data_IF_410814247795
#
_entry.id   IF_410814247795
#
_cell.length_a   1.000
_cell.length_b   1.000
_cell.length_c   1.000
_cell.angle_alpha   90.00
_cell.angle_beta   90.00
_cell.angle_gamma   90.00
#
_symmetry.space_group_name_H-M   'P 1'
#
loop_
_entity.id
_entity.type
_entity.pdbx_description
1 polymer ?
#
# COMPACT_ATOMS: atom_id res chain seq x y z
N UNK A 1 -21.32 12.48 25.51
CA UNK A 1 -21.94 12.36 24.11
C UNK A 1 -20.82 13.81 23.32
N UNK A 2 -19.68 13.64 23.39
CA UNK A 2 -18.42 14.15 22.23
C UNK A 2 -18.36 13.19 21.27
N UNK A 3 -19.02 13.48 20.12
CA UNK A 3 -18.94 13.39 18.33
C UNK A 3 -17.12 13.45 18.09
N UNK A 4 -16.81 11.66 18.74
CA UNK A 4 -15.09 11.19 18.07
C UNK A 4 -15.88 11.50 16.56
N UNK A 5 -15.49 12.90 15.56
CA UNK A 5 -15.33 13.05 14.40
C UNK A 5 -14.09 12.28 14.28
N UNK A 6 -14.37 11.00 13.67
CA UNK A 6 -13.47 10.20 13.01
C UNK A 6 -13.10 11.13 11.40
N UNK A 7 -11.70 11.36 11.70
CA UNK A 7 -11.14 12.76 10.71
C UNK A 7 -11.65 12.06 9.66
N UNK A 8 -12.68 12.64 8.29
CA UNK A 8 -13.09 12.26 7.12
C UNK A 8 -12.27 12.72 6.41
N UNK A 9 -10.76 12.68 6.30
CA UNK A 9 -9.57 13.00 5.58
C UNK A 9 -9.44 12.45 4.86
N UNK A 10 -9.11 12.74 3.07
CA UNK A 10 -8.54 12.02 2.12
C UNK A 10 -7.47 11.13 2.39
N UNK A 11 -7.99 9.66 2.26
CA UNK A 11 -7.66 7.87 2.23
C UNK A 11 -6.31 8.32 1.31
N UNK A 12 -6.41 9.00 0.53
CA UNK A 12 -5.53 8.84 -1.13
C UNK A 12 -4.14 9.76 -0.73
N UNK A 13 -4.69 11.06 -0.44
CA UNK A 13 -3.70 12.08 -0.29
C UNK A 13 -3.87 12.78 0.96
N UNK A 14 -2.36 13.37 0.80
CA UNK A 14 -2.17 13.83 2.47
C UNK A 14 -2.34 15.88 2.49
N UNK A 15 -2.06 15.62 1.49
CA UNK A 15 -1.55 17.16 0.91
C UNK A 15 -2.26 17.18 -0.28
N UNK A 16 -2.86 18.29 -1.39
CA UNK A 16 -2.87 18.13 -2.90
C UNK A 16 -1.22 18.23 -3.43
N UNK A 17 -1.48 16.93 -4.25
CA UNK A 17 0.06 16.46 -4.86
C UNK A 17 0.76 15.80 -4.06
N UNK A 18 0.13 15.17 -3.08
CA UNK A 18 1.08 14.35 -2.00
C UNK A 18 -0.17 13.35 -1.55
N UNK A 19 1.08 11.87 -2.39
CA UNK A 19 0.23 10.29 -2.32
C UNK A 19 0.69 9.98 -0.75
N UNK A 20 -0.18 9.43 -0.21
CA UNK A 20 -0.32 9.05 1.10
C UNK A 20 -0.29 7.63 0.41
N UNK A 21 0.81 6.53 0.72
CA UNK A 21 0.85 5.40 0.79
C UNK A 21 1.35 4.73 2.02
N UNK A 22 0.27 3.92 2.81
CA UNK A 22 -0.11 2.91 3.24
C UNK A 22 1.50 1.57 3.18
N UNK A 23 1.72 1.27 4.56
CA UNK A 23 2.35 -0.36 4.76
C UNK A 23 2.20 -0.92 5.86
N UNK A 24 2.46 -1.84 5.69
CA UNK A 24 2.30 -3.30 6.02
C UNK A 24 2.33 -3.51 7.42
N UNK A 25 3.37 -2.51 8.27
CA UNK A 25 3.66 -2.00 9.70
C UNK A 25 2.98 -1.23 9.95
N UNK A 26 1.97 -0.78 9.40
CA UNK A 26 0.75 0.42 9.75
C UNK A 26 1.25 1.82 9.41
N UNK A 27 2.66 2.12 9.49
CA UNK A 27 2.97 3.16 9.40
C UNK A 27 2.72 3.95 7.47
N UNK A 28 2.71 5.29 7.34
CA UNK A 28 2.23 5.85 6.17
C UNK A 28 3.53 6.65 5.90
N UNK A 29 4.07 6.69 3.90
CA UNK A 29 4.86 7.52 3.71
C UNK A 29 3.93 8.61 2.79
N UNK A 30 4.50 9.64 3.26
CA UNK A 30 4.15 10.35 1.72
C UNK A 30 5.04 11.06 0.62
N UNK A 31 4.54 10.70 -0.40
CA UNK A 31 5.25 11.35 -2.39
C UNK A 31 4.71 12.49 -2.62
N UNK A 32 5.40 13.17 -2.67
CA UNK A 32 4.85 14.98 -3.40
C UNK A 32 5.14 14.29 -5.28
N UNK A 33 4.33 14.37 -5.90
CA UNK A 33 3.98 14.13 -7.23
C UNK A 33 3.81 15.28 -8.19
N UNK A 34 4.27 15.30 -9.45
CA UNK A 34 4.36 15.70 -10.43
C UNK A 34 3.53 15.08 -11.59
N UNK A 35 3.13 15.81 -12.81
CA UNK A 35 2.71 15.43 -13.90
C UNK A 35 3.08 14.06 -14.43
N UNK A 36 4.66 13.98 -14.37
CA UNK A 36 5.56 13.18 -15.00
C UNK A 36 5.83 12.02 -13.86
N UNK A 37 5.37 12.22 -12.73
CA UNK A 37 6.02 10.88 -12.00
C UNK A 37 4.83 9.95 -11.62
N UNK A 38 6.06 8.65 -11.94
CA UNK A 38 4.79 7.32 -12.58
C UNK A 38 5.13 5.96 -10.84
N UNK A 39 4.08 5.58 -11.20
CA UNK A 39 4.28 4.72 -9.82
C UNK A 39 5.59 3.91 -9.78
N UNK A 40 6.15 3.19 -10.63
CA UNK A 40 7.77 3.13 -10.96
C UNK A 40 8.45 3.49 -9.79
N UNK A 41 8.65 5.00 -9.90
CA UNK A 41 9.07 6.02 -9.29
C UNK A 41 8.75 5.99 -7.66
N UNK A 42 8.24 5.76 -7.53
CA UNK A 42 7.57 5.58 -6.24
C UNK A 42 7.46 4.26 -5.21
N UNK A 43 7.86 3.06 -6.12
CA UNK A 43 8.04 1.87 -5.61
C UNK A 43 9.42 1.79 -5.63
N UNK A 44 10.37 2.48 -6.76
CA UNK A 44 11.91 2.25 -6.75
C UNK A 44 11.98 3.51 -5.37
N UNK A 45 11.45 4.50 -4.79
CA UNK A 45 12.04 5.25 -3.59
C UNK A 45 11.66 4.16 -2.38
N UNK A 46 10.41 3.54 -2.16
CA UNK A 46 10.37 2.70 -1.51
C UNK A 46 11.49 1.70 -1.04
N UNK A 47 11.69 1.01 -2.07
CA UNK A 47 12.43 -0.15 -2.30
C UNK A 47 13.71 0.23 -1.53
N UNK A 48 14.30 1.82 -2.16
CA UNK A 48 15.89 2.64 -1.28
C UNK A 48 15.00 2.60 0.36
N UNK A 49 14.29 2.62 0.89
CA UNK A 49 13.97 4.07 2.04
C UNK A 49 13.38 2.31 3.05
N UNK A 50 13.23 1.35 2.56
CA UNK A 50 13.21 -0.44 2.76
C UNK A 50 13.73 -0.86 2.74
N UNK A 51 15.18 -0.84 1.95
CA UNK A 51 16.49 -1.52 1.86
C UNK A 51 16.19 -2.90 1.27
N UNK A 52 14.70 -3.12 0.25
CA UNK A 52 14.41 -3.99 -0.39
C UNK A 52 15.45 -4.55 -1.65
N UNK A 53 15.82 -6.06 -1.39
CA UNK A 53 16.63 -5.86 -2.70
C UNK A 53 15.80 -7.02 -3.64
N UNK A 54 14.61 -7.41 -3.41
CA UNK A 54 13.01 -7.81 -4.61
C UNK A 54 12.22 -7.25 -4.96
N UNK A 55 12.71 -6.45 -5.60
CA UNK A 55 11.01 -5.26 -5.75
C UNK A 55 10.44 -6.06 -6.91
N UNK A 56 11.10 -6.96 -7.27
CA UNK A 56 9.99 -7.40 -8.54
C UNK A 56 8.71 -8.71 -7.75
N UNK A 57 8.40 -8.60 -6.24
CA UNK A 57 7.49 -8.91 -5.86
C UNK A 57 6.79 -7.70 -5.66
N UNK A 58 6.90 -6.75 -5.21
CA UNK A 58 6.29 -5.75 -5.09
C UNK A 58 5.60 -4.36 -5.71
N UNK A 59 3.89 -4.51 -5.62
CA UNK A 59 3.36 -3.31 -6.38
C UNK A 59 3.14 -1.96 -5.38
N UNK A 60 2.53 -0.98 -6.12
CA UNK A 60 1.28 0.01 -5.64
C UNK A 60 -0.02 -1.06 -6.15
N UNK A 61 -1.04 -1.00 -4.74
CA UNK A 61 -2.56 -1.54 -5.07
C UNK A 61 -3.20 0.18 -4.14
N UNK A 62 -4.51 -0.26 -4.94
CA UNK A 62 -5.23 1.04 -4.73
C UNK A 62 -6.58 -0.01 -3.98
N UNK A 63 -6.91 0.50 -2.62
CA UNK A 63 -8.06 -0.60 -2.09
C UNK A 63 -8.99 0.23 -1.95
N UNK A 64 -10.11 -0.08 -2.21
CA UNK A 64 -11.57 0.31 -1.75
C UNK A 64 -11.63 0.66 -0.38
N UNK A 65 -12.56 1.61 0.27
CA UNK A 65 -13.20 2.04 1.39
C UNK A 65 -15.02 2.01 1.08
N UNK A 66 -15.74 1.38 2.20
CA UNK A 66 -15.37 1.67 3.34
C UNK A 66 -15.39 -0.35 3.24
N UNK A 67 -14.46 -1.01 2.62
CA UNK A 67 -14.71 -2.64 2.29
C UNK A 67 -14.00 -3.17 1.45
N UNK A 68 -13.08 -4.15 2.00
CA UNK A 68 -11.80 -5.27 1.43
C UNK A 68 -12.34 -6.22 0.33
N UNK A 69 -13.16 -5.36 -0.68
CA UNK A 69 -13.44 -6.15 -1.59
C UNK A 69 -12.94 -6.24 -2.98
N UNK A 70 -12.22 -5.13 -3.17
CA UNK A 70 -11.55 -4.57 -4.35
C UNK A 70 -9.88 -3.72 -4.37
N UNK A 71 -8.79 -5.06 -4.83
CA UNK A 71 -7.50 -4.29 -4.76
C UNK A 71 -7.63 -4.10 -6.10
N UNK A 72 -6.85 -2.68 -6.42
CA UNK A 72 -6.80 -2.45 -7.99
C UNK A 72 -4.93 -2.36 -7.68
N UNK A 73 -4.49 -3.28 -9.02
CA UNK A 73 -2.70 -3.05 -8.92
C UNK A 73 -2.56 -2.03 -9.62
N UNK A 74 -1.43 -1.07 -9.41
CA UNK A 74 -1.01 -0.08 -10.32
C UNK A 74 -0.11 -0.44 -11.08
N UNK A 75 -0.18 -0.05 -12.40
CA UNK A 75 1.35 -0.66 -13.18
C UNK A 75 2.14 0.44 -13.07
N UNK A 76 3.67 -0.18 -13.40
CA UNK A 76 5.05 0.87 -13.12
C UNK A 76 4.67 1.87 -14.38
N UNK A 77 3.97 2.13 -15.26
CA UNK A 77 4.18 3.31 -16.21
C UNK A 77 3.10 4.07 -15.94
N UNK A 78 2.29 3.98 -15.08
CA UNK A 78 0.76 4.78 -15.19
C UNK A 78 1.51 5.92 -14.21
N UNK A 79 0.84 7.00 -14.27
CA UNK A 79 1.30 8.28 -13.90
C UNK A 79 0.62 8.65 -12.45
N UNK A 80 0.98 8.87 -12.00
CA UNK A 80 0.41 9.35 -10.14
C UNK A 80 -1.06 10.49 -10.00
N UNK A 81 -0.54 11.26 -10.77
CA UNK A 81 -1.75 12.19 -11.66
C UNK A 81 -3.19 11.91 -12.23
N UNK A 82 -2.90 11.17 -13.21
CA UNK A 82 -4.30 10.12 -13.53
C UNK A 82 -4.40 9.25 -12.55
N UNK A 83 -4.07 8.55 -11.84
CA UNK A 83 -4.78 7.18 -11.18
C UNK A 83 -5.71 8.31 -9.88
N UNK A 84 -4.74 9.43 -9.33
CA UNK A 84 -5.59 10.02 -8.40
C UNK A 84 -6.69 10.91 -9.00
N UNK A 85 -6.55 11.46 -10.54
CA UNK A 85 -7.78 12.32 -11.20
C UNK A 85 -9.09 11.04 -11.78
N UNK A 86 -8.80 9.75 -11.52
CA UNK A 86 -9.47 9.13 -12.55
C UNK A 86 -10.22 8.18 -11.39
N UNK A 87 -10.21 8.89 -10.18
CA UNK A 87 -10.79 7.92 -8.66
C UNK A 87 -11.18 8.94 -7.91
N UNK A 88 -12.02 8.83 -7.35
CA UNK A 88 -12.88 9.74 -6.14
C UNK A 88 -11.74 9.17 -5.25
N UNK A 89 -10.46 9.91 -4.95
CA UNK A 89 -9.20 9.95 -3.87
C UNK A 89 -9.89 9.53 -1.88
N UNK A 90 -11.33 9.54 -1.62
CA UNK A 90 -11.94 9.34 -0.58
C UNK A 90 -12.17 8.04 -0.51
N UNK A 91 -12.38 7.40 -1.70
CA UNK A 91 -12.95 5.75 -1.54
C UNK A 91 -11.62 5.05 -1.81
N UNK A 92 -10.62 5.73 -1.89
CA UNK A 92 -9.13 4.73 -2.01
C UNK A 92 -8.30 4.96 -0.74
N UNK A 93 -7.74 4.09 -0.41
CA UNK A 93 -5.64 4.32 -0.07
C UNK A 93 -4.91 3.52 -0.96
N UNK A 94 -3.81 3.69 -0.79
CA UNK A 94 -2.85 3.59 -1.45
C UNK A 94 -1.69 2.32 -0.87
N UNK A 95 -1.88 1.33 -0.89
CA UNK A 95 -0.90 0.34 0.09
C UNK A 95 0.41 0.01 -1.42
N UNK A 96 1.48 -0.03 -0.38
CA UNK A 96 2.61 -0.86 -1.02
C UNK A 96 2.66 -2.16 -0.23
N UNK A 97 2.46 -3.31 -1.49
CA UNK A 97 2.26 -4.54 -1.10
C UNK A 97 3.12 -5.73 -1.97
N UNK A 98 3.42 -6.38 -1.01
CA UNK A 98 4.01 -8.14 -2.01
C UNK A 98 2.69 -8.40 -2.89
N UNK A 99 2.48 -8.57 -4.16
CA UNK A 99 1.75 -8.86 -4.74
C UNK A 99 2.01 -9.82 -5.67
N UNK A 100 3.15 -10.62 -6.30
CA UNK A 100 3.81 -11.14 -6.47
C UNK A 100 4.27 -12.44 -5.97
N UNK A 101 3.96 -13.52 -5.27
CA UNK A 101 4.29 -14.23 -4.38
C UNK A 101 5.80 -15.29 -4.83
N UNK A 102 6.76 -14.87 -4.27
CA UNK A 102 8.01 -15.68 -4.30
C UNK A 102 7.30 -16.74 -4.00
N UNK A 103 8.18 -18.15 -5.45
CA UNK A 103 8.49 -19.34 -5.33
C UNK A 103 8.84 -20.37 -4.22
N UNK A 104 9.67 -19.69 -3.32
CA UNK A 104 10.50 -20.21 -2.31
C UNK A 104 10.51 -19.44 -1.28
N UNK A 105 9.89 -19.11 -0.05
CA UNK A 105 10.01 -18.41 1.07
C UNK A 105 11.44 -19.08 2.17
N UNK A 106 12.25 -19.50 1.81
CA UNK A 106 13.29 -19.91 2.99
C UNK A 106 14.27 -19.76 1.78
N UNK A 107 14.43 -19.47 0.55
CA UNK A 107 15.43 -18.52 -0.44
C UNK A 107 15.04 -17.37 -0.60
N UNK A 108 13.86 -16.67 -0.05
CA UNK A 108 13.40 -15.42 0.22
C UNK A 108 14.11 -14.98 1.85
N UNK A 109 13.80 -15.56 2.31
CA UNK A 109 14.81 -15.34 3.74
C UNK A 109 16.05 -15.36 3.83
N UNK A 110 16.56 -15.99 3.01
CA UNK A 110 17.96 -16.19 3.34
C UNK A 110 19.08 -14.88 2.39
N UNK A 111 17.62 -14.20 1.27
CA UNK A 111 18.37 -13.62 0.54
C UNK A 111 17.72 -11.91 0.16
N UNK A 112 16.93 -11.94 0.95
CA UNK A 112 16.46 -10.48 1.31
C UNK A 112 15.13 -10.78 2.64
N UNK A 113 15.71 -11.02 4.02
CA UNK A 113 15.34 -10.75 5.27
C UNK A 113 14.13 -9.68 5.32
N UNK A 114 14.13 -8.64 4.93
CA UNK A 114 13.42 -7.24 5.15
C UNK A 114 12.03 -7.96 4.02
N UNK A 115 12.45 -8.29 2.72
CA UNK A 115 11.19 -8.66 1.88
C UNK A 115 10.21 -9.57 2.46
N UNK A 116 11.12 -10.88 3.17
CA UNK A 116 10.36 -11.44 3.76
C UNK A 116 9.70 -11.17 5.47
N UNK A 117 10.34 -10.42 5.79
CA UNK A 117 9.66 -9.57 6.90
C UNK A 117 8.31 -8.89 6.77
N UNK A 118 8.46 -8.86 5.71
CA UNK A 118 7.18 -7.43 4.68
C UNK A 118 6.00 -8.45 4.59
N UNK A 119 6.27 -9.27 4.08
CA UNK A 119 5.34 -10.47 3.42
C UNK A 119 4.66 -10.87 4.59
N UNK A 120 5.49 -11.39 5.89
CA UNK A 120 5.12 -12.00 7.06
C UNK A 120 3.70 -10.90 8.12
N UNK A 121 4.43 -9.61 7.46
CA UNK A 121 3.50 -8.25 8.27
C UNK A 121 2.20 -8.73 7.34
N UNK A 122 2.24 -8.14 6.58
CA UNK A 122 1.20 -8.67 5.54
C UNK A 122 0.18 -9.49 5.51
N UNK A 123 0.60 -10.63 5.84
CA UNK A 123 -0.31 -12.08 5.84
C UNK A 123 -0.77 -11.49 7.49
N UNK A 124 0.00 -11.53 8.37
CA UNK A 124 -0.43 -11.21 9.80
C UNK A 124 -2.03 -10.10 10.11
N UNK A 125 -1.41 -9.23 9.62
CA UNK A 125 -2.64 -7.74 9.36
C UNK A 125 -3.47 -9.13 8.54
N UNK A 126 -3.71 -9.46 7.04
CA UNK A 126 -4.77 -9.90 6.68
C UNK A 126 -5.55 -11.07 7.65
N UNK A 127 -5.17 -12.02 8.24
CA UNK A 127 -5.33 -12.43 8.87
C UNK A 127 -6.24 -11.88 10.14
N UNK A 128 -5.30 -10.79 10.88
CA UNK A 128 -6.10 -9.90 11.72
C UNK A 128 -7.30 -9.20 11.92
N UNK A 129 -7.37 -9.04 10.34
CA UNK A 129 -8.36 -8.20 9.84
C UNK A 129 -9.63 -9.57 10.27
N UNK A 130 -9.42 -10.89 9.25
CA UNK A 130 -10.46 -11.93 9.31
C UNK A 130 -10.75 -12.26 10.50
N UNK A 131 -10.48 -12.46 11.66
CA UNK A 131 -10.66 -13.03 12.96
C UNK A 131 -11.26 -11.73 13.76
N UNK A 132 -11.09 -9.85 13.51
CA UNK A 132 -11.83 -9.32 14.22
C UNK A 132 -13.32 -9.20 12.89
N UNK A 133 -13.33 -9.53 11.82
CA UNK A 133 -14.51 -9.91 11.33
C UNK A 133 -15.45 -10.99 11.78
N UNK A 134 -14.78 -12.31 12.36
CA UNK A 134 -14.99 -13.55 13.01
C UNK A 134 -15.54 -13.07 14.84
N UNK A 135 -14.96 -11.90 15.57
CA UNK A 135 -15.28 -11.65 16.42
C UNK A 135 -16.28 -10.27 16.94
N UNK A 136 -16.58 -10.00 15.66
CA UNK A 136 -17.83 -8.86 15.62
C UNK A 136 -18.96 -9.90 15.32
N UNK A 137 -18.90 -10.60 15.57
CA UNK A 137 -20.85 -11.78 15.81
C UNK A 137 -20.66 -12.37 16.84
#
# INVERSE_FOLDING_TARGET
LINKEKSEGNSLLFLPNVLKVYLENGQTKAFKFEPSTTVKDIVMTLKEKLSLSRIEHFALALEQQPGVTKLLLLHDEERIEQVVQKKEARDYRCLFRVCFMPKNLHSLLDQDPATFMYLYLQVDLTLNSLTSIQRAF
#
